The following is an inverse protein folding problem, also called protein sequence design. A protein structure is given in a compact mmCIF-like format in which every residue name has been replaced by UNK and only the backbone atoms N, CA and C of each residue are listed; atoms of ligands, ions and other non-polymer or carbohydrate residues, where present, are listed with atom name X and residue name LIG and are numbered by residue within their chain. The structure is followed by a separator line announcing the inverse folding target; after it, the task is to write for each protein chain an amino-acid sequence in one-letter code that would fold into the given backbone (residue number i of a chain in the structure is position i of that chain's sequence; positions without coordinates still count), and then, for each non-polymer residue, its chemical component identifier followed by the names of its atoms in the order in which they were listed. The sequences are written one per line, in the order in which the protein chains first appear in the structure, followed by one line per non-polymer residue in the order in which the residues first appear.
data_IF_532859915122
#
_entry.id   IF_532859915122
#
_cell.length_a   1.000
_cell.length_b   1.000
_cell.length_c   1.000
_cell.angle_alpha   90.00
_cell.angle_beta   90.00
_cell.angle_gamma   90.00
#
_symmetry.space_group_name_H-M   'P 1'
#
loop_
_entity.id
_entity.type
_entity.pdbx_description
1 polymer ?
#
# COMPACT_ATOMS: atom_id res chain seq x y z
N UNK A 1 19.23 17.41 2.77
CA UNK A 1 18.20 18.68 3.41
C UNK A 1 16.97 18.66 2.55
N UNK A 2 15.64 18.53 2.98
CA UNK A 2 14.62 18.48 2.26
C UNK A 2 13.99 20.56 2.10
N UNK A 3 13.69 20.83 1.30
CA UNK A 3 13.11 22.19 1.02
C UNK A 3 11.79 22.23 0.66
N UNK A 4 10.87 21.65 1.65
CA UNK A 4 9.34 22.04 1.31
C UNK A 4 8.55 23.25 1.34
N UNK A 5 7.69 23.12 0.44
CA UNK A 5 6.34 24.48 0.67
C UNK A 5 5.74 24.45 0.98
N UNK A 6 5.42 22.99 1.46
CA UNK A 6 4.03 22.88 2.51
C UNK A 6 4.28 21.00 3.06
N UNK A 7 3.85 20.57 4.02
CA UNK A 7 3.29 19.56 5.01
C UNK A 7 2.39 19.68 5.85
N UNK A 8 1.97 18.34 5.37
CA UNK A 8 0.97 18.50 6.89
C UNK A 8 -0.29 17.00 6.21
N UNK A 9 -1.19 16.57 7.17
CA UNK A 9 -2.28 15.65 7.22
C UNK A 9 -3.30 16.11 6.33
N UNK A 10 -4.70 15.07 6.25
CA UNK A 10 -6.20 15.34 6.53
C UNK A 10 -6.53 13.72 6.66
N UNK A 11 -7.91 13.37 7.34
CA UNK A 11 -8.84 12.80 6.84
C UNK A 11 -9.52 12.84 6.67
N UNK A 12 -9.81 11.65 5.65
CA UNK A 12 -11.08 11.96 4.21
C UNK A 12 -12.23 10.68 4.45
N UNK A 13 -13.33 10.23 3.87
CA UNK A 13 -13.67 9.11 3.72
C UNK A 13 -14.62 9.07 5.05
N UNK A 14 -15.27 7.84 5.77
CA UNK A 14 -15.71 7.56 6.77
C UNK A 14 -17.05 7.73 6.29
N UNK A 15 -17.88 6.40 7.59
CA UNK A 15 -19.16 7.33 7.44
C UNK A 15 -20.06 6.80 8.92
N UNK A 16 -21.20 7.01 9.30
CA UNK A 16 -21.53 7.35 10.63
C UNK A 16 -22.14 5.75 11.14
N UNK A 17 -22.21 5.08 12.12
CA UNK A 17 -22.70 4.25 12.82
C UNK A 17 -23.25 4.63 14.13
N UNK A 18 -24.42 4.29 14.28
CA UNK A 18 -25.34 4.21 15.34
C UNK A 18 -25.36 3.05 16.11
N UNK A 19 -24.88 3.39 17.70
CA UNK A 19 -24.77 2.27 18.70
C UNK A 19 -26.02 3.25 19.73
N UNK A 20 -26.80 1.94 19.90
CA UNK A 20 -28.17 2.42 20.86
C UNK A 20 -27.97 0.58 22.20
N UNK A 21 -28.80 1.27 23.18
CA UNK A 21 -29.59 0.00 23.86
C UNK A 21 -27.84 -0.73 24.73
N UNK A 22 -27.25 0.19 24.63
CA UNK A 22 -25.93 -0.86 25.35
C UNK A 22 -25.94 -0.27 26.78
N UNK A 23 -25.81 -0.62 27.92
CA UNK A 23 -25.54 -0.43 29.22
C UNK A 23 -24.38 0.78 29.47
N UNK A 24 -23.91 1.78 30.01
CA UNK A 24 -23.25 2.69 30.74
C UNK A 24 -22.14 1.55 31.24
N UNK A 25 -20.84 2.00 31.07
CA UNK A 25 -19.87 1.44 31.64
C UNK A 25 -18.76 2.28 32.55
N UNK A 26 -18.08 1.86 33.36
CA UNK A 26 -16.95 2.03 33.77
C UNK A 26 -15.51 2.34 33.20
N UNK A 27 -15.15 3.12 32.26
CA UNK A 27 -14.04 3.31 31.64
C UNK A 27 -12.89 4.10 32.69
N UNK A 28 -11.28 3.17 33.08
CA UNK A 28 -10.45 3.93 33.93
C UNK A 28 -9.58 4.83 32.84
N UNK A 29 -9.23 5.72 33.05
CA UNK A 29 -8.19 6.22 32.31
C UNK A 29 -6.76 6.57 32.77
N UNK A 30 -6.95 6.44 34.17
CA UNK A 30 -5.96 6.05 34.92
C UNK A 30 -6.07 5.23 35.80
N UNK A 31 -5.10 4.60 36.94
CA UNK A 31 -5.50 3.23 38.13
C UNK A 31 -6.36 4.38 38.75
N UNK A 32 -6.51 5.04 38.88
CA UNK A 32 -6.97 6.43 39.91
C UNK A 32 -8.45 7.12 39.68
N UNK A 33 -8.68 7.10 37.99
CA UNK A 33 -9.02 8.10 37.64
C UNK A 33 -10.33 7.19 36.59
N UNK A 34 -11.40 7.33 37.03
CA UNK A 34 -12.45 6.60 35.86
C UNK A 34 -13.85 8.08 35.41
N UNK A 35 -14.38 7.72 34.68
CA UNK A 35 -15.74 8.25 34.13
C UNK A 35 -17.18 7.07 33.75
N UNK A 36 -18.26 7.25 34.07
CA UNK A 36 -18.95 6.17 33.81
C UNK A 36 -19.34 6.72 32.46
N UNK A 37 -18.97 6.07 31.17
CA UNK A 37 -19.49 5.83 29.69
C UNK A 37 -20.25 5.71 29.74
N UNK A 38 -21.27 6.54 28.90
CA UNK A 38 -22.57 6.06 27.95
C UNK A 38 -21.90 5.55 26.46
N UNK A 39 -22.17 4.78 26.27
CA UNK A 39 -21.12 4.05 25.06
C UNK A 39 -22.44 4.26 23.73
N UNK A 40 -23.71 4.91 23.71
CA UNK A 40 -24.74 4.56 22.96
C UNK A 40 -24.31 6.61 22.54
N UNK A 41 -24.63 6.39 20.91
CA UNK A 41 -24.41 7.66 20.22
C UNK A 41 -24.36 7.17 18.28
N UNK A 42 -23.67 8.34 18.16
CA UNK A 42 -23.18 8.11 16.97
C UNK A 42 -21.87 8.37 16.69
N UNK A 43 -20.77 7.47 16.04
CA UNK A 43 -19.42 7.10 15.74
C UNK A 43 -19.00 7.74 14.13
N UNK A 44 -17.90 8.38 13.76
CA UNK A 44 -17.47 8.10 12.44
C UNK A 44 -16.25 7.52 12.51
N UNK A 45 -16.55 6.35 11.58
CA UNK A 45 -15.81 5.10 11.11
C UNK A 45 -15.38 5.24 9.99
N UNK A 46 -14.48 4.11 9.43
CA UNK A 46 -13.68 4.13 8.27
C UNK A 46 -12.92 5.22 7.51
N UNK A 47 -12.80 6.26 8.00
CA UNK A 47 -11.34 7.39 7.61
C UNK A 47 -10.52 6.45 7.16
N UNK A 48 -10.12 7.59 6.54
CA UNK A 48 -8.48 7.24 5.73
C UNK A 48 -7.62 8.09 6.01
N UNK A 49 -6.90 8.51 7.11
CA UNK A 49 -5.57 9.30 6.68
C UNK A 49 -4.38 9.56 5.78
N UNK A 50 -4.04 10.72 5.30
CA UNK A 50 -3.33 11.08 3.77
C UNK A 50 -2.22 11.41 4.55
N UNK A 51 -1.19 11.58 4.97
CA UNK A 51 0.14 12.42 5.25
C UNK A 51 0.75 13.12 3.78
N UNK A 52 1.03 14.43 3.45
CA UNK A 52 1.52 15.18 2.09
C UNK A 52 2.43 15.95 2.58
N UNK A 53 3.90 15.75 1.72
CA UNK A 53 4.87 16.42 1.81
C UNK A 53 5.10 16.80 0.19
N UNK A 54 5.11 18.41 -0.12
CA UNK A 54 5.04 19.38 -1.24
C UNK A 54 6.57 19.68 -0.97
N UNK A 55 7.38 19.44 -2.24
CA UNK A 55 8.67 19.86 -2.09
C UNK A 55 8.96 21.27 -3.05
N UNK A 56 9.57 22.16 -2.43
CA UNK A 56 9.56 24.20 -3.32
C UNK A 56 9.54 23.51 -4.51
N UNK A 57 10.65 22.93 -4.67
CA UNK A 57 10.93 22.68 -6.53
C UNK A 57 10.33 21.30 -6.96
N UNK A 58 8.88 21.53 -7.78
CA UNK A 58 8.78 20.46 -8.31
C UNK A 58 9.14 20.11 -9.72
N UNK A 59 9.51 19.33 -9.84
CA UNK A 59 9.98 18.32 -11.01
C UNK A 59 8.79 17.68 -12.37
N UNK A 60 8.06 17.44 -10.97
CA UNK A 60 6.72 16.53 -12.02
C UNK A 60 5.35 17.11 -11.72
N UNK A 61 4.91 17.11 -12.83
CA UNK A 61 3.11 17.56 -12.65
C UNK A 61 2.25 17.04 -11.90
N UNK A 62 2.40 16.05 -12.01
CA UNK A 62 1.41 14.73 -10.83
C UNK A 62 2.21 14.44 -9.90
N UNK A 63 1.48 14.48 -8.71
CA UNK A 63 2.10 14.36 -7.07
C UNK A 63 1.59 12.68 -7.24
N UNK A 64 3.03 11.63 -6.00
CA UNK A 64 2.55 10.41 -5.84
C UNK A 64 1.56 10.01 -5.10
N UNK A 65 1.26 8.95 -5.07
CA UNK A 65 0.13 8.49 -3.83
C UNK A 65 0.58 7.16 -3.59
N UNK A 66 1.11 6.97 -2.19
CA UNK A 66 1.55 5.96 -1.98
C UNK A 66 0.87 5.18 -0.90
N UNK A 67 0.53 3.21 -1.32
CA UNK A 67 -0.40 2.73 -0.99
C UNK A 67 0.22 1.71 -0.47
N UNK A 68 0.19 1.49 1.01
CA UNK A 68 0.77 0.25 1.67
C UNK A 68 -0.30 -0.90 1.49
N UNK A 69 0.60 -2.08 1.76
CA UNK A 69 0.15 -3.63 1.52
C UNK A 69 -0.68 -4.12 3.28
N UNK A 70 -0.93 -4.92 2.82
CA UNK A 70 -1.67 -5.97 3.73
C UNK A 70 -1.28 -6.08 5.64
N UNK A 71 -1.60 -5.52 6.25
CA UNK A 71 -0.83 -5.90 7.66
C UNK A 71 0.09 -4.46 7.90
N UNK A 72 0.34 -3.65 7.10
CA UNK A 72 1.18 -2.70 7.23
C UNK A 72 0.48 -1.27 7.28
N UNK A 73 1.06 -0.48 7.45
CA UNK A 73 0.80 1.07 7.44
C UNK A 73 2.01 1.60 6.22
N UNK A 74 1.07 3.34 6.37
CA UNK A 74 2.05 4.18 5.48
C UNK A 74 3.63 3.90 5.92
N UNK A 75 4.03 3.93 7.27
CA UNK A 75 4.98 3.81 7.60
C UNK A 75 6.04 2.81 6.71
N UNK A 76 5.67 1.95 6.18
CA UNK A 76 6.65 1.18 5.27
C UNK A 76 7.31 2.21 3.69
N UNK A 77 6.66 3.15 3.97
CA UNK A 77 7.46 4.06 2.87
C UNK A 77 8.67 5.04 3.08
N UNK A 78 8.20 5.28 4.63
CA UNK A 78 9.15 6.39 5.33
C UNK A 78 10.99 6.23 5.83
N UNK A 79 11.09 4.71 6.34
CA UNK A 79 12.18 4.56 6.41
C UNK A 79 12.26 3.15 6.34
N UNK A 80 13.32 2.58 5.65
CA UNK A 80 13.85 1.09 5.76
C UNK A 80 13.74 0.10 7.43
N UNK A 81 13.88 -0.63 7.42
CA UNK A 81 14.39 -2.06 8.59
C UNK A 81 15.56 -1.46 9.40
N UNK A 82 17.03 -1.20 7.98
CA UNK A 82 17.64 -0.59 8.64
C UNK A 82 18.68 1.08 8.53
N UNK A 83 17.44 1.92 8.63
CA UNK A 83 17.51 3.08 8.53
C UNK A 83 17.95 4.00 7.63
N UNK A 84 17.83 3.54 6.43
CA UNK A 84 17.78 4.23 5.43
C UNK A 84 16.61 4.69 5.13
N UNK A 85 16.84 6.02 4.34
CA UNK A 85 15.62 7.07 3.60
C UNK A 85 14.98 5.50 2.52
N UNK A 86 13.63 5.62 3.01
CA UNK A 86 12.22 4.84 2.13
C UNK A 86 11.94 5.69 1.12
N UNK A 87 11.34 5.10 -0.07
CA UNK A 87 10.57 5.44 -1.23
C UNK A 87 10.30 6.81 -1.18
N UNK A 88 9.75 7.51 0.25
CA UNK A 88 8.82 8.90 0.45
C UNK A 88 10.15 9.88 0.50
N UNK A 89 11.17 9.34 0.78
CA UNK A 89 12.63 10.60 0.81
C UNK A 89 13.11 10.85 -0.57
N UNK A 90 13.18 9.11 -1.22
CA UNK A 90 13.64 9.24 -2.46
C UNK A 90 12.91 9.91 -3.80
N UNK A 91 11.78 9.50 -3.95
CA UNK A 91 10.34 10.18 -4.46
C UNK A 91 11.02 12.26 -4.33
N UNK A 92 10.65 12.05 -3.26
CA UNK A 92 10.53 13.72 -2.17
C UNK A 92 11.99 14.82 -3.22
N UNK A 93 12.99 13.71 -2.73
CA UNK A 93 14.40 14.00 -3.37
C UNK A 93 14.51 14.17 -5.20
N UNK A 94 13.43 13.49 -5.42
CA UNK A 94 13.37 12.97 -6.84
C UNK A 94 12.36 14.66 -7.21
N UNK A 95 11.79 15.50 -6.59
CA UNK A 95 11.23 16.53 -7.12
C UNK A 95 9.21 16.42 -7.33
N UNK A 96 8.95 14.88 -6.67
CA UNK A 96 7.76 14.81 -7.07
C UNK A 96 7.21 15.13 -5.33
N UNK A 97 5.93 15.80 -5.67
CA UNK A 97 4.99 15.91 -4.28
C UNK A 97 4.19 14.48 -3.77
N UNK A 98 4.13 14.08 -2.24
CA UNK A 98 4.26 13.24 -1.89
C UNK A 98 2.91 12.90 -1.29
N UNK A 99 2.30 12.06 -1.09
CA UNK A 99 0.76 11.89 -0.27
C UNK A 99 1.11 10.40 0.12
N UNK A 100 1.20 10.34 1.36
CA UNK A 100 1.39 8.43 2.15
C UNK A 100 0.17 8.45 2.75
N UNK A 101 -0.60 7.23 2.14
CA UNK A 101 -2.43 6.65 3.02
C UNK A 101 -1.59 5.73 4.42
N UNK A 102 -2.08 5.95 5.21
CA UNK A 102 -2.77 4.72 5.65
C UNK A 102 -3.99 4.60 5.65
N UNK A 103 -4.10 3.46 5.01
CA UNK A 103 -5.75 2.84 5.08
C UNK A 103 -6.79 2.81 6.11
N UNK A 104 -8.10 2.58 5.84
CA UNK A 104 -9.45 2.44 6.89
C UNK A 104 -8.40 1.13 7.72
N UNK A 105 -8.86 1.29 8.76
CA UNK A 105 -8.56 0.68 10.07
C UNK A 105 -6.85 0.33 10.03
N UNK A 106 -6.39 0.86 9.28
CA UNK A 106 -4.62 1.06 9.29
C UNK A 106 -4.38 2.09 10.01
N UNK A 107 -2.63 1.96 10.85
CA UNK A 107 -2.28 2.81 11.68
C UNK A 107 -3.23 4.35 12.11
N UNK A 108 -2.84 5.35 11.66
CA UNK A 108 -3.37 6.99 11.34
C UNK A 108 -4.93 7.05 11.40
N UNK A 109 -5.37 6.44 10.48
CA UNK A 109 -6.97 6.22 10.53
C UNK A 109 -7.88 5.47 11.02
N UNK A 110 -7.16 5.05 12.38
CA UNK A 110 -8.07 4.74 13.63
C UNK A 110 -8.23 3.13 13.68
N UNK A 111 -8.99 2.53 14.07
CA UNK A 111 -9.07 1.31 14.43
C UNK A 111 -10.63 1.20 15.40
N UNK A 112 -11.73 0.94 14.12
CA UNK A 112 -13.20 0.73 15.36
C UNK A 112 -13.31 -0.91 15.86
N UNK A 113 -13.58 0.02 17.14
CA UNK A 113 -13.59 -1.34 18.45
C UNK A 113 -15.15 -1.33 18.89
N UNK A 114 -15.82 -0.59 18.13
CA UNK A 114 -17.66 -1.35 18.58
C UNK A 114 -17.81 -2.98 17.17
N UNK A 115 -18.51 -3.52 18.34
CA UNK A 115 -18.85 -4.68 18.33
C UNK A 115 -19.46 -4.98 17.51
N UNK A 116 -19.24 -6.03 16.16
CA UNK A 116 -20.67 -5.91 15.31
C UNK A 116 -20.34 -5.46 14.08
N UNK A 117 -19.55 -4.38 13.85
CA UNK A 117 -19.16 -2.99 13.00
C UNK A 117 -18.78 -3.66 11.29
N UNK A 118 -17.95 -4.79 11.97
CA UNK A 118 -17.05 -5.61 10.83
C UNK A 118 -17.10 -6.70 11.01
N UNK A 119 -17.61 -7.81 10.27
CA UNK A 119 -17.57 -9.06 10.12
C UNK A 119 -15.96 -9.42 10.46
N UNK A 120 -16.27 -10.71 11.30
CA UNK A 120 -14.87 -11.62 11.65
C UNK A 120 -14.10 -10.84 12.66
N UNK A 121 -12.94 -11.24 12.96
CA UNK A 121 -12.08 -10.32 14.51
C UNK A 121 -10.43 -10.28 13.37
N UNK A 122 -10.06 -9.41 13.74
CA UNK A 122 -8.71 -8.88 12.67
C UNK A 122 -7.70 -9.85 13.35
N UNK A 123 -7.10 -10.11 11.97
CA UNK A 123 -6.24 -10.92 11.94
C UNK A 123 -4.63 -10.44 12.07
N UNK A 124 -3.32 -11.10 12.53
CA UNK A 124 -2.09 -10.31 12.79
C UNK A 124 -1.28 -11.70 12.02
N UNK A 125 -0.65 -10.75 11.68
CA UNK A 125 0.50 -12.24 11.04
C UNK A 125 1.71 -12.25 12.06
N UNK A 126 2.23 -13.46 11.75
CA UNK A 126 3.17 -14.19 12.49
C UNK A 126 4.59 -13.34 11.65
N UNK A 127 5.54 -13.91 12.55
CA UNK A 127 6.73 -13.83 11.98
C UNK A 127 7.37 -14.92 11.13
N UNK A 128 6.97 -15.98 10.91
CA UNK A 128 6.75 -17.02 10.41
C UNK A 128 6.25 -16.69 8.71
N UNK A 129 5.00 -16.69 9.13
CA UNK A 129 3.79 -16.09 7.52
C UNK A 129 4.83 -15.11 7.10
N UNK A 130 5.36 -14.05 7.71
CA UNK A 130 5.99 -12.90 6.99
C UNK A 130 6.99 -13.35 6.21
N UNK A 131 7.98 -14.54 7.12
CA UNK A 131 9.38 -15.17 6.19
C UNK A 131 8.81 -15.40 4.99
N UNK A 132 7.21 -16.41 4.43
CA UNK A 132 6.59 -17.01 3.59
C UNK A 132 6.40 -16.19 2.58
N UNK A 133 5.84 -15.05 3.18
CA UNK A 133 4.79 -14.42 1.89
C UNK A 133 5.86 -13.55 1.60
N UNK A 134 7.21 -12.66 2.03
CA UNK A 134 7.55 -12.09 1.50
C UNK A 134 8.99 -12.33 0.92
N UNK A 135 9.11 -13.67 0.57
CA UNK A 135 10.09 -14.54 -0.20
C UNK A 135 11.41 -14.40 0.66
N UNK A 136 11.73 -14.12 1.98
CA UNK A 136 13.35 -13.96 2.67
C UNK A 136 14.18 -15.53 2.49
N UNK A 137 13.14 -16.57 2.22
CA UNK A 137 13.27 -18.06 2.44
C UNK A 137 12.63 -18.92 2.33
N UNK A 138 13.18 -20.18 1.77
CA UNK A 138 12.02 -21.24 2.19
C UNK A 138 11.83 -21.66 3.70
N UNK A 139 10.58 -21.89 2.95
CA UNK A 139 9.32 -22.02 4.74
C UNK A 139 10.23 -22.92 5.67
N UNK A 140 10.86 -24.05 5.06
CA UNK A 140 11.28 -24.91 6.15
C UNK A 140 12.77 -24.39 7.05
N UNK A 141 12.68 -23.28 5.71
CA UNK A 141 14.37 -22.63 6.68
C UNK A 141 13.99 -21.23 7.45
N UNK A 142 13.19 -21.01 8.45
CA UNK A 142 12.53 -19.94 8.83
C UNK A 142 13.37 -20.00 10.16
N UNK A 143 13.22 -21.75 11.25
CA UNK A 143 13.85 -21.69 12.42
C UNK A 143 15.54 -21.74 12.22
N UNK A 144 15.82 -22.16 10.98
CA UNK A 144 17.48 -21.69 10.84
C UNK A 144 18.13 -20.17 10.18
N UNK A 145 17.18 -19.28 9.76
CA UNK A 145 17.22 -18.62 9.53
C UNK A 145 17.86 -18.10 8.21
N UNK A 146 17.87 -19.07 7.15
CA UNK A 146 18.17 -19.20 5.99
C UNK A 146 17.90 -18.74 5.00
N UNK A 147 18.58 -17.51 4.22
CA UNK A 147 18.05 -16.42 2.86
C UNK A 147 17.75 -17.44 1.96
N UNK A 148 17.13 -17.11 1.13
CA UNK A 148 17.59 -17.51 -0.57
C UNK A 148 18.79 -16.39 -0.84
N UNK A 149 19.57 -17.13 -1.74
CA UNK A 149 21.11 -16.98 -1.88
C UNK A 149 21.01 -15.00 -2.78
N UNK A 150 21.44 -14.32 -1.95
CA UNK A 150 21.28 -12.96 -2.80
C UNK A 150 20.59 -12.11 -2.30
N UNK A 151 19.72 -12.56 -1.35
CA UNK A 151 18.53 -11.74 -0.94
C UNK A 151 19.04 -9.93 -0.74
N UNK A 152 18.19 -9.23 -1.16
CA UNK A 152 18.59 -7.74 -0.51
C UNK A 152 17.60 -7.36 0.12
N UNK A 153 17.10 -7.88 1.19
CA UNK A 153 16.61 -7.59 2.42
C UNK A 153 17.31 -7.79 3.48
N UNK A 154 17.26 -6.66 4.20
CA UNK A 154 18.35 -6.44 5.26
C UNK A 154 17.90 -7.64 6.81
N UNK A 155 18.12 -8.63 6.41
CA UNK A 155 17.40 -9.59 7.34
C UNK A 155 17.95 -9.34 8.82
N UNK A 156 19.37 -8.44 8.90
CA UNK A 156 19.56 -8.20 10.30
C UNK A 156 19.07 -7.39 11.00
N UNK A 157 18.23 -6.74 10.16
CA UNK A 157 16.74 -5.55 10.87
C UNK A 157 15.33 -6.18 11.19
N UNK A 158 15.74 -7.62 10.91
CA UNK A 158 13.90 -8.03 10.74
C UNK A 158 13.19 -7.89 11.20
N UNK A 159 13.61 -7.60 13.24
CA UNK A 159 12.81 -7.15 14.13
C UNK A 159 12.34 -5.90 14.01
N UNK A 160 13.27 -4.82 13.21
CA UNK A 160 12.37 -3.67 13.04
C UNK A 160 11.11 -3.62 12.22
N UNK A 161 11.49 -4.57 10.97
CA UNK A 161 10.63 -4.24 10.14
C UNK A 161 9.41 -5.13 10.77
N UNK A 162 9.23 -6.20 11.95
CA UNK A 162 8.38 -6.86 12.44
C UNK A 162 7.43 -6.12 13.22
N UNK A 163 8.30 -5.05 13.84
CA UNK A 163 7.58 -4.05 14.25
C UNK A 163 6.19 -2.95 13.99
N UNK A 164 6.42 -3.14 12.36
CA UNK A 164 5.56 -2.39 12.01
C UNK A 164 4.67 -2.82 11.40
N UNK A 165 4.44 -4.48 11.93
CA UNK A 165 3.05 -5.07 11.50
C UNK A 165 1.77 -4.73 12.46
N UNK A 166 0.92 -4.35 11.94
CA UNK A 166 -0.25 -4.15 11.86
C UNK A 166 -1.81 -5.29 11.90
N UNK A 167 -2.54 -5.46 13.05
CA UNK A 167 -4.09 -5.92 12.57
C UNK A 167 -4.58 -5.31 11.41
N UNK A 168 -5.68 -6.64 11.00
CA UNK A 168 -6.28 -6.11 9.71
C UNK A 168 -7.58 -7.19 9.69
N UNK A 169 -8.68 -6.64 9.10
CA UNK A 169 -9.81 -7.15 9.02
C UNK A 169 -9.59 -7.86 7.35
N UNK A 170 -10.71 -8.79 7.31
CA UNK A 170 -10.53 -9.60 5.99
C UNK A 170 -11.58 -8.79 5.17
N UNK A 171 -12.63 -8.23 5.85
CA UNK A 171 -13.60 -7.96 5.53
C UNK A 171 -14.54 -6.49 5.22
N UNK A 172 -13.31 -5.82 5.36
CA UNK A 172 -12.86 -4.42 5.11
C UNK A 172 -12.16 -3.85 3.80
N UNK A 173 -12.47 -5.12 3.01
CA UNK A 173 -12.24 -4.39 1.56
C UNK A 173 -12.79 -3.63 0.62
N UNK A 174 -14.18 -3.46 0.99
CA UNK A 174 -15.19 -2.38 0.53
C UNK A 174 -15.24 -1.05 0.81
N UNK A 175 -15.01 -1.30 2.47
CA UNK A 175 -14.55 0.31 3.20
C UNK A 175 -13.11 1.10 2.73
N UNK A 176 -12.21 0.03 2.71
CA UNK A 176 -10.86 0.74 2.19
C UNK A 176 -10.79 1.17 0.65
N UNK A 177 -11.57 0.64 -0.40
CA UNK A 177 -11.58 0.77 -1.74
C UNK A 177 -12.59 2.22 -1.88
N UNK A 178 -13.77 2.55 -0.85
CA UNK A 178 -13.74 3.63 -0.72
C UNK A 178 -13.17 4.83 -0.16
N UNK A 179 -12.64 4.44 0.93
CA UNK A 179 -11.98 5.32 1.71
C UNK A 179 -10.53 6.11 0.93
N UNK A 180 -9.86 4.96 -0.03
CA UNK A 180 -9.01 5.41 -0.89
C UNK A 180 -9.41 6.31 -2.09
N UNK A 181 -10.68 5.99 -2.37
CA UNK A 181 -11.36 6.51 -3.75
C UNK A 181 -11.45 8.00 -3.07
N UNK A 182 -11.86 8.60 -1.83
CA UNK A 182 -12.39 9.57 -1.54
C UNK A 182 -10.85 10.45 -1.11
N UNK A 183 -9.91 9.50 -0.78
CA UNK A 183 -8.50 10.41 -1.11
C UNK A 183 -8.35 10.66 -2.21
N UNK A 184 -8.48 9.86 -2.91
CA UNK A 184 -8.15 10.13 -4.60
C UNK A 184 -8.52 11.18 -5.29
N UNK A 185 -9.96 11.69 -5.07
CA UNK A 185 -10.98 12.82 -5.43
C UNK A 185 -10.44 14.19 -5.17
N UNK A 186 -10.25 13.90 -3.65
CA UNK A 186 -9.90 15.18 -2.77
C UNK A 186 -7.90 15.90 -3.40
N UNK A 187 -7.10 14.59 -3.62
CA UNK A 187 -6.04 14.98 -4.10
C UNK A 187 -5.80 15.29 -5.77
N UNK A 188 -6.97 14.61 -6.27
CA UNK A 188 -7.12 15.18 -7.66
C UNK A 188 -5.95 14.28 -8.39
N UNK A 189 -5.85 14.86 -9.79
CA UNK A 189 -5.15 13.99 -11.02
C UNK A 189 -3.42 13.49 -10.39
N UNK A 190 -3.25 12.16 -10.00
CA UNK A 190 -2.13 11.38 -9.16
C UNK A 190 -1.62 10.24 -9.86
N UNK A 191 -0.51 10.03 -9.59
CA UNK A 191 0.09 8.77 -10.16
C UNK A 191 0.33 8.11 -8.88
N UNK A 192 -0.89 6.76 -8.46
CA UNK A 192 -0.69 5.79 -7.52
C UNK A 192 -0.12 4.41 -7.52
N UNK A 193 0.90 4.57 -6.67
CA UNK A 193 1.71 3.63 -6.50
C UNK A 193 1.31 2.45 -5.45
N UNK A 194 0.97 1.16 -5.15
CA UNK A 194 -0.13 0.43 -4.78
C UNK A 194 1.45 -0.98 -4.09
N UNK A 195 1.45 -1.07 -3.11
CA UNK A 195 2.54 -2.75 -2.81
C UNK A 195 1.53 -3.82 -2.10
N UNK A 196 1.09 -4.67 -2.66
CA UNK A 196 0.97 -5.90 -1.99
C UNK A 196 -0.80 -6.35 -2.27
N UNK A 197 -1.39 -6.34 -0.90
CA UNK A 197 -2.72 -6.50 -0.74
C UNK A 197 -3.16 -4.92 -1.65
N UNK A 198 -2.49 -4.07 -1.30
CA UNK A 198 -2.25 -2.54 -1.86
C UNK A 198 -2.93 -2.18 -3.39
N UNK A 199 -2.01 -3.26 -4.03
CA UNK A 199 -2.56 -3.32 -5.55
C UNK A 199 -4.06 -4.04 -5.82
N UNK A 200 -4.91 -4.72 -5.43
CA UNK A 200 -6.05 -5.10 -5.41
C UNK A 200 -6.89 -3.97 -4.78
N UNK A 201 -6.45 -3.42 -3.92
CA UNK A 201 -7.39 -2.31 -3.49
C UNK A 201 -7.53 -1.13 -4.11
N UNK A 202 -6.37 -0.22 -4.44
CA UNK A 202 -5.78 0.94 -5.05
C UNK A 202 -5.96 0.54 -6.63
N UNK A 203 -6.38 -0.63 -7.56
CA UNK A 203 -6.39 -0.71 -8.75
C UNK A 203 -8.20 -0.67 -8.75
N UNK A 204 -8.61 -1.15 -7.75
CA UNK A 204 -10.30 -1.14 -8.07
C UNK A 204 -10.83 0.25 -7.63
N UNK A 205 -9.88 0.97 -7.03
CA UNK A 205 -10.11 2.37 -6.25
C UNK A 205 -9.68 3.22 -7.39
N UNK A 206 -8.74 2.88 -8.49
CA UNK A 206 -8.24 3.51 -9.67
C UNK A 206 -9.15 3.59 -10.51
N UNK A 207 -9.75 2.58 -10.82
CA UNK A 207 -10.66 1.95 -12.40
C UNK A 207 -12.17 2.90 -11.36
N UNK A 208 -12.60 2.68 -10.22
CA UNK A 208 -13.47 3.47 -9.64
C UNK A 208 -13.73 5.56 -10.09
N UNK A 209 -11.93 5.69 -10.06
CA UNK A 209 -12.14 6.89 -9.91
C UNK A 209 -10.94 7.52 -11.42
N UNK A 210 -10.64 6.73 -12.72
CA UNK A 210 -10.07 6.51 -13.66
C UNK A 210 -9.50 7.81 -13.64
N UNK A 211 -10.53 9.23 -13.58
CA UNK A 211 -10.54 10.49 -14.09
C UNK A 211 -8.99 11.16 -13.72
N UNK A 212 -8.92 11.07 -12.30
CA UNK A 212 -7.81 11.21 -11.43
C UNK A 212 -6.74 10.70 -11.72
N UNK A 213 -6.69 9.03 -12.29
CA UNK A 213 -5.50 8.45 -12.37
C UNK A 213 -4.55 9.15 -13.36
N UNK A 214 -3.45 9.24 -13.34
CA UNK A 214 -2.43 9.44 -15.05
C UNK A 214 -1.25 8.61 -14.63
N UNK A 215 -1.09 7.50 -13.69
CA UNK A 215 -0.49 6.03 -13.95
C UNK A 215 -0.46 5.50 -12.51
N UNK A 216 -0.77 4.25 -12.77
CA UNK A 216 -0.81 3.21 -11.98
C UNK A 216 0.58 2.50 -11.87
N UNK A 217 1.06 2.05 -10.69
CA UNK A 217 2.27 1.37 -10.04
C UNK A 217 1.96 0.38 -9.09
N UNK A 218 2.02 -0.76 -9.54
CA UNK A 218 1.56 -2.24 -8.67
C UNK A 218 2.67 -2.64 -8.23
N UNK A 219 3.22 -2.59 -7.48
CA UNK A 219 4.29 -3.08 -6.65
C UNK A 219 4.13 -4.38 -6.04
N UNK A 220 4.40 -6.14 -6.71
CA UNK A 220 4.17 -7.22 -6.06
C UNK A 220 2.69 -7.46 -5.75
N UNK A 221 1.89 -6.67 -6.01
CA UNK A 221 0.61 -7.07 -6.13
C UNK A 221 -0.23 -8.28 -6.05
N UNK A 222 -0.78 -8.32 -5.04
CA UNK A 222 -1.67 -9.91 -5.25
C UNK A 222 -3.01 -9.37 -5.13
N UNK A 223 -3.83 -9.78 -6.39
CA UNK A 223 -4.91 -9.47 -7.01
C UNK A 223 -4.87 -8.36 -7.97
N UNK A 224 -6.29 -8.59 -8.65
CA UNK A 224 -6.70 -7.36 -9.71
C UNK A 224 -7.87 -6.69 -9.33
N UNK A 225 -8.51 -5.50 -9.87
CA UNK A 225 -9.84 -5.05 -10.12
C UNK A 225 -10.16 -6.63 -11.04
N UNK A 226 -11.65 -6.82 -10.96
CA UNK A 226 -12.31 -7.88 -12.17
C UNK A 226 -12.39 -7.44 -13.24
N UNK A 227 -11.99 -8.44 -14.24
CA UNK A 227 -11.68 -7.74 -15.70
C UNK A 227 -12.82 -7.44 -16.42
N UNK A 228 -13.93 -7.54 -15.93
CA UNK A 228 -15.55 -7.44 -16.48
C UNK A 228 -15.89 -5.89 -16.26
N UNK A 229 -14.89 -5.41 -14.84
CA UNK A 229 -15.29 -3.82 -14.82
C UNK A 229 -14.31 -3.02 -15.60
N UNK A 230 -13.42 -3.16 -16.20
CA UNK A 230 -12.44 -2.61 -16.96
C UNK A 230 -12.93 -2.77 -18.38
N UNK A 231 -13.33 -1.46 -18.91
CA UNK A 231 -13.97 -1.03 -20.34
C UNK A 231 -12.63 -0.61 -21.32
N UNK A 232 -12.35 -0.18 -22.89
CA UNK A 232 -11.59 0.30 -23.36
C UNK A 232 -11.37 1.50 -22.88
N UNK A 233 -12.28 2.59 -22.30
CA UNK A 233 -12.21 3.88 -21.85
C UNK A 233 -11.22 3.85 -20.86
N UNK A 234 -11.35 3.29 -19.59
CA UNK A 234 -10.58 2.37 -18.54
C UNK A 234 -9.24 2.36 -19.06
N UNK A 235 -9.47 1.28 -19.54
CA UNK A 235 -7.52 0.60 -20.16
C UNK A 235 -7.13 1.83 -20.56
N UNK A 236 -7.68 2.88 -21.31
CA UNK A 236 -6.39 3.68 -22.47
C UNK A 236 -6.22 5.15 -21.47
N UNK A 237 -6.89 4.73 -20.56
CA UNK A 237 -7.09 6.12 -19.57
C UNK A 237 -5.55 6.58 -18.68
N UNK A 238 -5.08 5.57 -18.47
CA UNK A 238 -3.25 5.58 -17.89
C UNK A 238 -2.80 4.86 -18.28
N UNK A 239 -1.68 4.44 -18.03
CA UNK A 239 -0.84 3.37 -17.86
C UNK A 239 -0.22 2.76 -16.82
N UNK A 240 -0.33 1.53 -16.71
CA UNK A 240 -0.52 0.63 -15.90
C UNK A 240 1.10 -0.09 -15.90
N UNK A 241 1.94 -0.03 -14.57
CA UNK A 241 3.47 -0.57 -14.59
C UNK A 241 3.25 -1.95 -13.57
N UNK A 242 2.85 -3.53 -13.60
CA UNK A 242 3.02 -4.18 -12.47
C UNK A 242 4.82 -4.65 -12.35
N UNK A 243 5.57 -4.39 -11.41
CA UNK A 243 6.45 -5.13 -10.59
C UNK A 243 7.04 -6.27 -9.90
N UNK A 244 7.30 -7.20 -10.39
CA UNK A 244 7.98 -8.35 -9.22
C UNK A 244 9.73 -8.19 -9.37
N UNK A 245 9.23 -8.92 -7.92
CA UNK A 245 10.81 -8.83 -7.22
C UNK A 245 11.26 -10.53 -8.01
N UNK A 246 11.97 -10.61 -7.18
CA UNK A 246 12.75 -12.18 -7.56
C UNK A 246 12.19 -13.26 -6.77
N UNK A 247 12.56 -14.41 -6.39
CA UNK A 247 12.51 -15.67 -6.26
C UNK A 247 10.50 -15.94 -6.31
N UNK A 248 10.09 -15.72 -7.48
CA UNK A 248 8.54 -15.84 -7.88
C UNK A 248 8.62 -17.38 -7.80
N UNK A 249 9.31 -18.16 -8.57
CA UNK A 249 9.46 -19.81 -8.78
C UNK A 249 10.06 -20.58 -7.43
N UNK A 250 10.14 -19.74 -6.78
CA UNK A 250 10.27 -20.70 -5.33
C UNK A 250 9.10 -21.09 -4.52
N UNK A 251 7.83 -19.99 -4.78
CA UNK A 251 6.58 -20.28 -4.14
C UNK A 251 5.27 -20.20 -5.29
N UNK A 252 4.77 -21.50 -4.67
CA UNK A 252 3.35 -21.99 -5.85
C UNK A 252 2.33 -20.51 -5.55
N UNK A 253 2.14 -19.62 -4.77
CA UNK A 253 1.25 -18.80 -4.43
C UNK A 253 2.02 -17.46 -5.41
N UNK A 254 3.34 -17.39 -5.84
CA UNK A 254 3.86 -16.37 -6.46
C UNK A 254 3.96 -16.85 -7.80
N UNK A 255 3.77 -17.52 -8.38
CA UNK A 255 3.71 -18.42 -9.35
C UNK A 255 2.69 -18.14 -9.94
N UNK A 256 0.96 -18.61 -9.44
CA UNK A 256 0.35 -17.89 -9.03
C UNK A 256 -0.22 -16.10 -9.49
N UNK A 257 0.26 -15.63 -8.71
CA UNK A 257 0.17 -14.08 -8.72
C UNK A 257 0.55 -13.42 -9.91
N UNK A 258 1.98 -13.96 -10.62
CA UNK A 258 2.80 -13.52 -11.53
C UNK A 258 1.89 -13.94 -12.81
N UNK A 259 1.20 -14.79 -13.11
CA UNK A 259 -0.14 -15.40 -14.36
C UNK A 259 -1.04 -14.45 -13.99
N UNK A 260 -1.64 -14.35 -12.92
CA UNK A 260 -2.92 -13.51 -12.57
C UNK A 260 -2.27 -11.69 -13.02
N UNK A 261 -1.35 -11.50 -13.18
CA UNK A 261 -0.74 -10.28 -13.36
C UNK A 261 -0.45 -10.10 -15.14
N UNK A 262 0.17 -11.23 -15.74
CA UNK A 262 -0.23 -11.44 -16.94
C UNK A 262 -1.19 -11.14 -17.61
N UNK A 263 -1.95 -12.14 -17.31
CA UNK A 263 -3.58 -12.03 -17.73
C UNK A 263 -4.29 -10.93 -17.73
N UNK A 264 -4.40 -10.42 -16.65
CA UNK A 264 -4.56 -8.99 -16.42
C UNK A 264 -4.10 -7.74 -17.61
N UNK A 265 -2.43 -7.46 -17.76
CA UNK A 265 -1.86 -7.02 -18.83
C UNK A 265 -2.01 -6.76 -20.07
N UNK A 266 -2.62 -8.69 -20.44
CA UNK A 266 -3.00 -9.01 -21.77
C UNK A 266 -4.78 -8.48 -21.84
N UNK A 267 -5.54 -8.60 -20.35
CA UNK A 267 -6.85 -7.97 -21.24
C UNK A 267 -6.76 -6.63 -21.25
N UNK A 268 -6.06 -5.64 -20.42
CA UNK A 268 -5.77 -4.48 -20.30
C UNK A 268 -5.38 -3.91 -21.81
N UNK A 269 -4.21 -4.71 -22.66
CA UNK A 269 -3.53 -4.11 -23.48
C UNK A 269 -4.45 -4.89 -25.21
N UNK A 270 -5.41 -6.02 -24.61
CA UNK A 270 -6.40 -6.08 -25.75
C UNK A 270 -7.53 -5.23 -25.97
N UNK A 271 -7.28 -4.04 -25.07
CA UNK A 271 -8.54 -2.85 -24.76
C UNK A 271 -8.02 -1.68 -25.51
N UNK A 272 -6.57 -1.84 -26.31
CA UNK A 272 -6.11 -0.94 -26.00
C UNK A 272 -5.30 0.25 -25.34
N UNK A 273 -5.53 0.01 -24.12
CA UNK A 273 -4.58 -0.15 -22.87
C UNK A 273 -2.97 -0.45 -22.86
N UNK A 274 -2.65 0.44 -21.94
CA UNK A 274 -0.68 0.40 -21.26
C UNK A 274 -0.53 -0.38 -20.26
N UNK A 275 -0.17 -1.58 -20.48
CA UNK A 275 -0.25 -2.37 -19.51
C UNK A 275 1.41 -3.08 -19.50
N UNK A 276 1.96 -2.66 -18.57
CA UNK A 276 3.66 -3.62 -18.63
C UNK A 276 3.55 -4.40 -17.38
N UNK A 277 4.02 -5.67 -17.20
CA UNK A 277 4.74 -6.34 -16.09
C UNK A 277 5.90 -6.37 -16.46
N UNK A 278 6.71 -5.79 -15.35
CA UNK A 278 8.44 -6.48 -15.60
C UNK A 278 8.75 -6.78 -14.11
N UNK A 279 9.58 -8.07 -14.78
CA UNK A 279 10.43 -9.12 -13.42
C UNK A 279 11.78 -7.80 -13.17
N UNK A 280 11.81 -7.47 -11.87
CA UNK A 280 12.81 -6.79 -11.56
C UNK A 280 14.11 -7.30 -11.64
N UNK A 281 14.69 -8.84 -11.47
CA UNK A 281 15.56 -9.70 -11.86
C UNK A 281 16.13 -9.19 -13.50
N UNK A 282 14.73 -9.07 -14.64
CA UNK A 282 15.28 -8.96 -15.68
C UNK A 282 15.82 -7.34 -16.56
N UNK A 283 15.61 -6.92 -15.53
CA UNK A 283 16.00 -4.97 -15.41
C UNK A 283 17.18 -4.92 -14.53
N UNK A 284 17.80 -6.06 -13.90
CA UNK A 284 19.06 -5.88 -13.33
C UNK A 284 19.05 -5.90 -11.74
N UNK A 285 17.86 -5.86 -11.13
CA UNK A 285 17.50 -5.71 -9.90
C UNK A 285 17.60 -7.29 -9.21
N UNK A 286 18.40 -8.03 -9.05
CA UNK A 286 18.26 -9.57 -9.10
C UNK A 286 18.35 -9.33 -7.41
N UNK A 287 17.47 -10.28 -6.54
CA UNK A 287 17.56 -10.66 -4.64
C UNK A 287 16.50 -9.83 -4.71
N UNK A 288 15.73 -8.82 -4.94
CA UNK A 288 14.53 -8.17 -4.59
C UNK A 288 13.54 -9.14 -3.89
N UNK A 289 13.00 -8.49 -2.47
CA UNK A 289 12.01 -9.54 -1.69
C UNK A 289 10.35 -9.00 -2.05
N UNK A 290 9.65 -9.28 -1.72
CA UNK A 290 8.69 -8.44 -2.13
C UNK A 290 8.45 -7.22 -1.36
N UNK A 291 9.61 -7.24 -0.13
CA UNK A 291 9.16 -5.64 0.34
C UNK A 291 10.60 -4.85 -0.76
N UNK A 292 10.53 -4.03 -1.78
CA UNK A 292 10.88 -3.71 -2.65
C UNK A 292 11.39 -2.15 -2.12
N UNK A 293 10.71 -1.90 -1.49
CA UNK A 293 10.97 -0.32 -0.80
C UNK A 293 12.00 -0.61 0.38
N UNK A 294 12.15 -2.12 0.58
CA UNK A 294 13.09 -2.01 2.08
C UNK A 294 14.58 -2.68 1.36
N UNK A 295 14.58 -3.41 0.34
CA UNK A 295 15.73 -4.13 -0.11
C UNK A 295 16.83 -2.91 -0.29
N UNK A 296 18.18 -3.47 -0.10
CA UNK A 296 19.35 -2.44 0.08
C UNK A 296 19.33 -1.63 -1.25
N UNK A 297 18.78 -2.37 -2.59
CA UNK A 297 18.70 -1.49 -3.72
C UNK A 297 17.48 -0.58 -4.25
N UNK A 298 16.58 -0.74 -3.12
CA UNK A 298 15.22 -0.05 -2.85
C UNK A 298 15.46 1.64 -3.79
N UNK A 299 16.31 2.10 -3.41
CA UNK A 299 16.63 3.81 -4.20
C UNK A 299 17.01 3.45 -5.70
N UNK A 300 17.88 2.49 -6.35
CA UNK A 300 17.83 2.64 -7.31
C UNK A 300 16.87 2.01 -7.94
N UNK A 301 15.72 0.93 -7.47
CA UNK A 301 14.17 1.16 -7.73
C UNK A 301 13.43 1.93 -7.83
N UNK A 302 13.25 3.06 -7.04
CA UNK A 302 12.90 4.32 -7.09
C UNK A 302 13.36 5.38 -8.18
N UNK A 303 14.03 5.16 -8.68
CA UNK A 303 15.45 5.82 -9.52
C UNK A 303 14.53 5.10 -10.59
N UNK A 304 14.48 4.06 -10.84
CA UNK A 304 13.72 3.37 -12.38
C UNK A 304 12.72 3.72 -12.24
N UNK A 305 11.62 3.82 -11.19
CA UNK A 305 10.22 3.83 -11.11
C UNK A 305 9.98 5.15 -11.53
N UNK A 306 10.68 6.00 -10.84
CA UNK A 306 10.89 8.07 -11.20
C UNK A 306 11.30 7.79 -12.68
N UNK A 307 11.65 7.54 -13.47
CA UNK A 307 12.03 7.07 -14.87
C UNK A 307 10.64 6.79 -15.77
N UNK A 308 10.63 5.72 -15.26
CA UNK A 308 8.81 5.24 -15.75
C UNK A 308 8.22 5.77 -15.80
N UNK A 309 7.72 7.03 -14.78
CA UNK A 309 6.49 7.58 -14.64
C UNK A 309 6.69 8.59 -15.95
N UNK A 310 8.04 9.27 -16.00
CA UNK A 310 8.38 10.41 -16.83
C UNK A 310 8.13 10.17 -17.97
N UNK A 311 8.87 8.91 -18.65
CA UNK A 311 8.52 8.77 -20.17
C UNK A 311 6.75 8.26 -19.65
N UNK A 312 6.16 7.40 -18.96
CA UNK A 312 4.80 7.01 -19.67
C UNK A 312 3.27 7.96 -19.05
N UNK A 313 3.69 8.67 -17.90
CA UNK A 313 2.85 9.41 -16.96
C UNK A 313 2.52 11.00 -17.82
N UNK A 314 2.86 11.18 -19.04
CA UNK A 314 3.09 12.51 -19.63
C UNK A 314 1.13 12.91 -19.92
N UNK A 315 1.39 14.11 -20.28
CA UNK A 315 -0.11 14.99 -20.64
C UNK A 315 -0.74 14.27 -21.45
#
# INVERSE_FOLDING_TARGET
MYHLSDFGSFHVGGRIVEVRDQPNRKVWFTETSYHDQDPNGEFLIEQVYVQYFIPQKRHYKWPLVLLHGGGLTGACWETTPDGRPGWLHNFLSAGFAVYVLDNVERGRSGFCAIENVWDGQPIQRTLKEAWDIFRFGKPENYESGKPFKGLEFPLEYMEAFQRQFVPRWTSTSGAQVRGIGEALKKIGSCVLICHSQGGFLGGKAAVENIDVIKGLICVEASGWPRLTDINKDIAKKAPWLVLLGDYIDESPRWQSARTEAAEFCEHMNSLDGNASLISLPDVGFKGASHMLMMDRHSDKIAGWISKWIFQSCVE
#
